data_IF_337455370238
#
_entry.id   IF_337455370238
#
_cell.length_a   1.000
_cell.length_b   1.000
_cell.length_c   1.000
_cell.angle_alpha   90.00
_cell.angle_beta   90.00
_cell.angle_gamma   90.00
#
_symmetry.space_group_name_H-M   'P 1'
#
loop_
_entity.id
_entity.type
_entity.pdbx_description
1 polymer ?
#
# COMPACT_ATOMS: atom_id res chain seq x y z
N UNK A 1 -11.22 7.27 -33.56
CA UNK A 1 -11.63 7.79 -32.48
C UNK A 1 -11.44 7.31 -31.40
N UNK A 2 -10.16 6.99 -31.09
CA UNK A 2 -9.28 6.34 -30.21
C UNK A 2 -8.40 7.24 -29.30
N UNK A 3 -7.54 8.10 -30.93
CA UNK A 3 -7.26 9.78 -30.19
C UNK A 3 -7.98 10.62 -29.36
N UNK A 4 -9.13 10.95 -29.57
CA UNK A 4 -9.91 11.98 -28.89
C UNK A 4 -10.05 11.39 -27.61
N UNK A 5 -10.56 10.54 -27.25
CA UNK A 5 -10.76 10.23 -25.42
C UNK A 5 -9.28 10.11 -24.68
N UNK A 6 -8.03 10.14 -25.77
CA UNK A 6 -6.69 9.93 -24.67
C UNK A 6 -6.49 11.58 -24.29
N UNK A 7 -6.68 12.45 -25.75
CA UNK A 7 -6.96 13.83 -25.17
C UNK A 7 -7.77 14.52 -24.14
N UNK A 8 -9.03 13.90 -24.21
CA UNK A 8 -9.81 14.39 -23.00
C UNK A 8 -9.65 13.84 -21.75
N UNK A 9 -8.86 12.36 -21.17
CA UNK A 9 -8.75 11.67 -20.17
C UNK A 9 -7.70 12.78 -19.65
N UNK A 10 -6.19 12.51 -20.49
CA UNK A 10 -5.31 13.43 -20.25
C UNK A 10 -5.45 14.55 -19.63
N UNK A 11 -6.56 15.74 -20.22
CA UNK A 11 -7.12 16.88 -19.85
C UNK A 11 -8.11 17.05 -18.72
N UNK A 12 -8.81 15.50 -18.08
CA UNK A 12 -9.12 15.34 -16.67
C UNK A 12 -7.99 15.30 -16.04
N UNK A 13 -7.42 14.06 -16.12
CA UNK A 13 -6.34 13.80 -15.81
C UNK A 13 -5.24 15.15 -15.29
N UNK A 14 -4.91 15.92 -15.85
CA UNK A 14 -4.29 17.32 -15.39
C UNK A 14 -5.05 18.07 -14.86
N UNK A 15 -5.84 18.40 -14.50
CA UNK A 15 -7.61 19.20 -13.86
C UNK A 15 -7.32 18.51 -12.28
N UNK A 16 -7.45 16.81 -12.19
CA UNK A 16 -7.53 15.69 -11.34
C UNK A 16 -6.20 16.31 -10.32
N UNK A 17 -5.37 16.26 -10.95
CA UNK A 17 -3.64 16.39 -10.98
C UNK A 17 -3.93 17.96 -9.96
N UNK A 18 -3.93 18.93 -10.88
CA UNK A 18 -3.86 20.09 -10.54
C UNK A 18 -4.71 20.30 -9.21
N UNK A 19 -6.44 19.46 -9.39
CA UNK A 19 -7.11 19.90 -7.67
C UNK A 19 -6.66 18.91 -6.61
N UNK A 20 -5.99 18.03 -7.29
CA UNK A 20 -5.15 17.09 -5.82
C UNK A 20 -3.65 17.72 -5.30
N UNK A 21 -2.91 18.41 -6.04
CA UNK A 21 -1.68 19.33 -5.51
C UNK A 21 -1.71 20.67 -5.24
N UNK A 22 -2.66 21.31 -5.76
CA UNK A 22 -2.57 22.76 -6.33
C UNK A 22 -4.32 23.15 -6.07
N UNK A 23 -4.17 24.69 -4.83
CA UNK A 23 -5.33 25.14 -4.54
C UNK A 23 -5.29 26.34 -5.62
N UNK A 24 -6.41 26.36 -5.80
CA UNK A 24 -6.94 27.60 -6.77
C UNK A 24 -6.22 28.92 -6.86
N UNK A 25 -5.49 29.42 -5.71
CA UNK A 25 -4.88 30.42 -5.45
C UNK A 25 -3.07 29.99 -6.01
N UNK A 26 -2.58 28.99 -6.08
CA UNK A 26 -1.40 28.84 -6.63
C UNK A 26 -0.05 28.69 -5.38
N UNK A 27 -0.50 28.47 -4.30
CA UNK A 27 0.06 28.00 -3.08
C UNK A 27 -0.41 26.24 -2.92
N UNK A 28 0.92 25.75 -2.62
CA UNK A 28 1.10 24.32 -2.37
C UNK A 28 0.41 24.07 -1.07
N UNK A 29 -0.96 23.74 -1.07
CA UNK A 29 -1.71 23.25 -0.03
C UNK A 29 -1.36 21.67 0.96
N UNK A 30 -0.36 21.23 -0.10
CA UNK A 30 -0.14 19.96 0.47
C UNK A 30 0.88 19.27 0.55
N UNK A 31 2.09 19.71 0.63
CA UNK A 31 3.07 19.10 1.54
C UNK A 31 2.74 17.79 1.74
N UNK A 32 1.62 17.78 2.80
CA UNK A 32 1.39 16.54 3.27
C UNK A 32 1.03 15.51 2.31
N UNK A 33 0.07 15.98 1.24
CA UNK A 33 -0.26 14.53 0.47
C UNK A 33 0.94 14.16 -0.60
N UNK A 34 2.02 15.06 -1.25
CA UNK A 34 2.96 14.79 -1.62
C UNK A 34 3.77 13.66 -0.41
N UNK A 35 4.10 14.24 0.29
CA UNK A 35 5.09 13.55 1.56
C UNK A 35 4.41 12.40 1.29
N UNK A 36 3.23 11.88 1.63
CA UNK A 36 2.50 10.62 2.11
C UNK A 36 2.33 10.03 1.08
N UNK A 37 2.11 10.80 -0.25
CA UNK A 37 2.23 9.56 -1.24
C UNK A 37 3.70 9.38 -1.99
N UNK A 38 4.63 9.74 -1.98
CA UNK A 38 5.95 9.57 -1.61
C UNK A 38 6.38 8.23 -0.57
N UNK A 39 5.36 8.61 0.18
CA UNK A 39 6.27 7.35 1.70
C UNK A 39 5.51 6.27 1.36
N UNK A 40 4.28 6.25 0.44
CA UNK A 40 3.68 4.91 -0.31
C UNK A 40 4.37 4.18 -0.99
N UNK A 41 4.57 4.96 -1.98
CA UNK A 41 6.01 4.26 -3.09
C UNK A 41 7.05 3.88 -2.19
N UNK A 42 7.50 4.34 -1.07
CA UNK A 42 8.67 3.81 -0.18
C UNK A 42 7.91 2.56 0.45
N UNK A 43 7.26 2.41 1.07
CA UNK A 43 6.54 1.41 1.52
C UNK A 43 5.99 0.15 0.42
N UNK A 44 5.72 0.36 -0.48
CA UNK A 44 5.22 -0.32 -1.82
C UNK A 44 6.80 -1.35 -1.94
N UNK A 45 7.85 -0.34 -2.45
CA UNK A 45 8.87 -0.81 -2.36
C UNK A 45 9.47 -1.85 -1.41
N UNK A 46 9.62 -1.44 -0.04
CA UNK A 46 9.73 -1.94 1.06
C UNK A 46 9.26 -3.27 1.25
N UNK A 47 7.49 -3.53 0.57
CA UNK A 47 7.37 -4.66 0.61
C UNK A 47 7.50 -5.49 -0.74
N UNK A 48 7.99 -4.82 -1.75
CA UNK A 48 7.88 -5.54 -2.78
C UNK A 48 9.17 -6.17 -2.33
N UNK A 49 10.38 -5.50 -1.95
CA UNK A 49 11.94 -6.27 -1.45
C UNK A 49 12.05 -7.27 -0.16
N UNK A 50 10.87 -7.17 0.50
CA UNK A 50 10.71 -7.95 1.91
C UNK A 50 10.07 -9.40 0.63
N UNK A 51 8.92 -9.03 -0.16
CA UNK A 51 8.50 -10.58 -0.65
C UNK A 51 9.48 -10.77 -1.38
N UNK A 52 10.19 -10.55 -2.63
CA UNK A 52 11.39 -10.67 -3.55
C UNK A 52 12.65 -11.59 -2.76
N UNK A 53 12.86 -11.27 -1.40
CA UNK A 53 13.73 -11.51 -0.54
C UNK A 53 13.67 -12.73 0.11
N UNK A 54 12.78 -13.17 0.69
CA UNK A 54 11.89 -13.83 1.85
C UNK A 54 11.36 -15.44 1.26
N UNK A 55 10.38 -14.87 0.04
CA UNK A 55 9.83 -15.78 -0.61
C UNK A 55 10.67 -16.92 -0.98
N UNK A 56 11.65 -16.77 -1.98
CA UNK A 56 12.60 -17.57 -2.19
C UNK A 56 13.55 -17.99 -0.45
N UNK A 57 13.73 -17.49 0.14
CA UNK A 57 14.06 -18.08 1.72
C UNK A 57 13.37 -19.46 2.25
N UNK A 58 11.97 -18.97 2.19
CA UNK A 58 11.20 -19.67 2.83
C UNK A 58 10.65 -20.93 1.86
N UNK A 59 10.53 -20.68 0.47
CA UNK A 59 10.60 -21.63 -0.54
C UNK A 59 11.71 -23.23 -0.53
N UNK A 60 12.29 -22.99 0.22
CA UNK A 60 13.99 -23.62 0.28
C UNK A 60 13.91 -24.25 1.55
N UNK A 61 13.50 -23.31 2.85
CA UNK A 61 13.12 -23.49 4.35
C UNK A 61 12.60 -24.80 4.07
N UNK A 62 11.27 -24.56 3.60
CA UNK A 62 10.03 -25.55 3.69
C UNK A 62 9.62 -26.45 2.68
N UNK A 63 10.65 -26.63 1.63
CA UNK A 63 10.52 -27.35 0.53
C UNK A 63 10.10 -29.33 0.60
N UNK A 64 10.29 -29.05 2.05
CA UNK A 64 9.54 -30.46 2.73
C UNK A 64 8.18 -30.63 3.08
N UNK A 65 7.77 -29.65 3.44
CA UNK A 65 6.26 -29.33 3.80
C UNK A 65 5.20 -28.80 3.44
N UNK A 66 4.10 -29.07 3.99
CA UNK A 66 2.58 -29.38 2.88
C UNK A 66 2.39 -27.84 2.15
N UNK A 67 1.87 -27.75 1.02
CA UNK A 67 1.85 -26.80 -0.17
C UNK A 67 0.88 -25.77 1.02
N UNK A 68 -0.13 -25.95 1.55
CA UNK A 68 -0.54 -24.96 2.50
C UNK A 68 0.09 -24.58 3.65
N UNK A 69 0.57 -25.10 4.09
CA UNK A 69 1.86 -24.52 5.27
C UNK A 69 2.65 -23.49 4.80
N UNK A 70 3.23 -23.85 3.72
CA UNK A 70 4.59 -23.33 2.90
C UNK A 70 3.53 -21.98 2.59
N UNK A 71 2.66 -21.72 1.59
CA UNK A 71 1.51 -20.88 1.22
C UNK A 71 1.45 -19.46 2.41
N UNK A 72 0.88 -20.29 3.56
CA UNK A 72 0.64 -19.88 4.73
C UNK A 72 1.84 -18.39 5.28
N UNK A 73 3.32 -19.29 5.16
CA UNK A 73 4.83 -18.67 5.70
C UNK A 73 4.75 -17.93 4.94
N UNK A 74 5.25 -18.04 3.32
CA UNK A 74 4.79 -17.41 2.37
C UNK A 74 4.22 -16.02 2.05
N UNK A 75 3.19 -16.10 2.49
CA UNK A 75 2.33 -14.95 2.68
C UNK A 75 2.46 -13.94 4.15
N UNK A 76 2.60 -14.35 5.24
CA UNK A 76 2.68 -13.88 6.16
C UNK A 76 3.64 -13.14 6.99
N UNK A 77 5.10 -14.09 6.98
CA UNK A 77 6.57 -13.53 6.78
C UNK A 77 6.46 -12.50 6.22
N UNK A 78 6.66 -12.35 5.00
CA UNK A 78 7.02 -11.37 4.29
C UNK A 78 6.22 -9.84 4.66
N UNK A 79 5.07 -10.04 4.54
CA UNK A 79 3.88 -9.54 4.79
C UNK A 79 3.83 -8.87 6.22
N UNK A 80 4.62 -9.76 7.61
CA UNK A 80 4.91 -8.86 8.84
C UNK A 80 6.15 -7.84 8.73
N UNK A 81 7.47 -8.85 7.67
CA UNK A 81 8.55 -8.34 7.46
C UNK A 81 8.48 -6.66 7.01
N UNK A 82 7.71 -6.34 6.05
CA UNK A 82 7.81 -5.56 5.44
C UNK A 82 6.62 -4.58 6.15
N UNK A 83 5.97 -5.02 6.89
CA UNK A 83 5.00 -3.84 8.03
C UNK A 83 5.99 -3.52 9.19
N UNK A 84 6.71 -4.01 9.26
CA UNK A 84 7.83 -3.92 10.77
C UNK A 84 8.88 -2.40 10.28
N UNK A 85 9.42 -2.67 9.01
CA UNK A 85 9.85 -2.04 7.85
C UNK A 85 9.55 -0.95 7.51
N UNK A 86 8.21 -0.63 7.36
CA UNK A 86 7.43 -0.17 7.02
C UNK A 86 6.83 1.32 8.60
N UNK A 87 7.05 0.40 9.38
CA UNK A 87 6.74 0.91 11.20
C UNK A 87 7.99 2.21 11.49
N UNK A 88 9.14 1.62 10.74
CA UNK A 88 10.26 2.54 11.34
C UNK A 88 10.21 3.84 11.29
N UNK A 89 9.58 4.68 10.15
CA UNK A 89 9.26 5.70 9.81
C UNK A 89 8.69 6.47 10.71
N UNK A 90 7.89 6.10 11.44
CA UNK A 90 6.81 6.15 12.93
C UNK A 90 8.09 7.01 13.79
N UNK A 91 9.29 6.37 13.95
CA UNK A 91 10.02 7.05 15.17
C UNK A 91 10.81 8.53 14.94
N UNK A 92 11.22 8.54 13.12
CA UNK A 92 11.62 9.31 12.66
C UNK A 92 10.47 10.68 11.64
N UNK A 93 9.57 10.75 11.79
CA UNK A 93 8.47 11.58 11.02
C UNK A 93 7.85 12.44 12.39
N UNK A 94 8.47 13.66 12.26
CA UNK A 94 7.43 14.62 13.36
C UNK A 94 6.32 14.60 13.48
N UNK A 95 5.45 14.49 11.97
CA UNK A 95 3.81 14.55 11.92
C UNK A 95 2.89 12.99 11.78
N UNK A 96 2.91 12.62 13.25
CA UNK A 96 2.88 11.02 12.79
C UNK A 96 1.51 10.61 12.31
N UNK A 97 0.33 11.92 11.58
CA UNK A 97 -0.66 11.47 10.15
C UNK A 97 -0.18 11.29 9.26
N UNK A 98 0.86 11.31 8.74
CA UNK A 98 1.43 10.37 7.48
C UNK A 98 1.51 9.44 7.44
N UNK A 99 1.81 8.57 8.41
CA UNK A 99 2.09 7.20 8.63
C UNK A 99 0.46 6.56 8.34
N UNK A 100 -0.72 6.76 8.74
CA UNK A 100 -2.12 6.34 8.24
C UNK A 100 -2.31 7.12 6.89
N UNK A 101 -1.75 7.94 6.75
CA UNK A 101 -2.19 8.66 5.18
C UNK A 101 -1.50 7.48 4.09
N UNK A 102 -0.21 7.42 3.69
CA UNK A 102 0.35 6.33 3.17
C UNK A 102 -0.04 4.62 2.97
N UNK A 103 -0.59 4.20 4.18
CA UNK A 103 -1.54 2.90 3.99
C UNK A 103 -2.81 3.47 3.43
N UNK A 104 -3.59 4.22 3.47
CA UNK A 104 -4.78 4.72 2.44
C UNK A 104 -3.85 4.59 0.98
N UNK A 105 -3.05 5.93 0.61
CA UNK A 105 -2.62 5.16 -0.60
C UNK A 105 -2.17 3.82 -1.26
N UNK A 106 -1.69 2.93 -0.38
CA UNK A 106 -1.12 1.67 -0.16
C UNK A 106 -2.55 1.00 -0.47
N UNK A 107 -3.33 1.39 -0.16
CA UNK A 107 -5.17 0.56 -0.29
C UNK A 107 -5.49 1.08 -1.48
N UNK A 108 -5.46 2.06 -2.05
CA UNK A 108 -5.96 2.71 -3.44
C UNK A 108 -5.00 1.99 -4.08
N UNK A 109 -3.66 1.85 -3.89
CA UNK A 109 -2.91 1.27 -5.68
C UNK A 109 -3.51 -0.25 -5.39
N UNK A 110 -3.66 -0.98 -4.10
CA UNK A 110 -4.42 -2.10 -3.89
C UNK A 110 -5.39 -2.43 -4.70
N UNK A 111 -6.37 -1.60 -4.45
CA UNK A 111 -7.96 -1.50 -4.97
C UNK A 111 -7.63 -1.19 -6.73
N UNK A 112 -7.15 -0.73 -6.91
CA UNK A 112 -6.76 0.05 -8.61
C UNK A 112 -5.98 -1.22 -8.96
N UNK A 113 -5.03 -2.09 -8.95
CA UNK A 113 -4.60 -3.42 -9.48
C UNK A 113 -5.79 -4.09 -9.53
N UNK A 114 -6.47 -4.30 -8.64
CA UNK A 114 -7.65 -5.07 -8.69
C UNK A 114 -8.66 -4.89 -9.70
N UNK A 115 -9.33 -3.48 -10.10
CA UNK A 115 -9.45 -3.09 -10.65
C UNK A 115 -9.17 -3.04 -12.14
N UNK A 116 -7.82 -2.60 -12.47
CA UNK A 116 -6.96 -2.86 -13.80
C UNK A 116 -7.01 -4.46 -13.86
N UNK A 117 -6.84 -5.32 -12.86
CA UNK A 117 -6.90 -6.76 -13.65
C UNK A 117 -8.31 -7.71 -13.95
N UNK A 118 -9.45 -6.78 -13.27
CA UNK A 118 -10.92 -7.06 -13.74
C UNK A 118 -11.16 -6.41 -14.73
N UNK A 119 -10.60 -5.39 -15.81
CA UNK A 119 -10.90 -5.12 -16.70
C UNK A 119 -9.96 -5.37 -17.57
N UNK A 120 -8.93 -5.52 -17.58
CA UNK A 120 -7.55 -6.10 -18.67
C UNK A 120 -7.86 -7.43 -18.93
N UNK A 121 -7.86 -8.55 -17.58
CA UNK A 121 -7.64 -9.62 -17.40
C UNK A 121 -8.81 -10.35 -17.72
N UNK A 122 -8.34 -11.47 -18.75
CA UNK A 122 -9.63 -12.70 -18.94
C UNK A 122 -10.03 -13.17 -17.79
N UNK A 123 -11.11 -14.12 -17.96
CA UNK A 123 -11.80 -15.04 -17.04
C UNK A 123 -10.99 -15.85 -16.01
N UNK A 124 -10.03 -16.60 -16.61
CA UNK A 124 -9.46 -17.55 -16.02
C UNK A 124 -8.08 -16.79 -15.48
N UNK A 125 -7.28 -15.92 -16.45
CA UNK A 125 -6.18 -15.18 -16.00
C UNK A 125 -7.03 -14.53 -14.37
N UNK A 126 -7.99 -13.73 -14.40
CA UNK A 126 -8.64 -13.03 -13.32
C UNK A 126 -8.70 -14.01 -11.83
N UNK A 127 -9.24 -15.00 -11.98
CA UNK A 127 -8.94 -16.04 -10.96
C UNK A 127 -7.48 -16.43 -10.51
N UNK A 128 -6.98 -16.67 -11.20
CA UNK A 128 -5.62 -16.76 -10.66
C UNK A 128 -5.11 -15.62 -10.08
N UNK A 129 -4.84 -14.36 -10.35
CA UNK A 129 -4.54 -13.37 -10.33
C UNK A 129 -5.38 -12.82 -8.79
N UNK A 130 -6.37 -13.10 -8.82
CA UNK A 130 -7.62 -12.82 -7.13
C UNK A 130 -7.28 -13.86 -6.40
N UNK A 131 -6.51 -15.21 -6.61
CA UNK A 131 -6.25 -16.19 -5.46
C UNK A 131 -4.61 -15.66 -4.98
N UNK A 132 -3.55 -15.49 -5.64
CA UNK A 132 -2.81 -14.51 -5.28
C UNK A 132 -2.97 -13.41 -4.58
N UNK A 133 -3.48 -12.32 -5.27
CA UNK A 133 -3.60 -11.10 -4.73
C UNK A 133 -4.59 -11.27 -3.15
N UNK A 134 -5.60 -12.41 -3.10
CA UNK A 134 -5.86 -12.40 -2.06
C UNK A 134 -5.07 -13.05 -0.72
N UNK A 135 -4.33 -13.48 -1.05
CA UNK A 135 -2.88 -14.45 -0.12
C UNK A 135 -1.89 -13.61 0.36
N UNK A 136 -1.16 -12.50 -0.99
CA UNK A 136 -0.19 -11.96 -0.37
C UNK A 136 -0.71 -10.07 -0.18
N UNK A 137 -1.85 -9.72 -0.78
CA UNK A 137 -2.00 -8.39 -0.57
C UNK A 137 -2.45 -8.28 1.04
N UNK A 138 -3.76 -8.57 0.91
CA UNK A 138 -4.28 -8.12 2.43
C UNK A 138 -3.78 -8.69 3.68
N UNK A 139 -2.51 -9.53 3.31
CA UNK A 139 -1.65 -9.86 5.02
C UNK A 139 -0.99 -8.78 5.35
N UNK A 140 -0.20 -8.48 4.34
CA UNK A 140 0.65 -7.21 4.32
C UNK A 140 -0.22 -5.70 4.77
N UNK A 141 -0.76 -5.34 3.85
CA UNK A 141 -1.79 -4.13 4.49
C UNK A 141 -2.39 -4.50 5.41
N UNK A 142 -3.17 -5.39 5.48
CA UNK A 142 -4.17 -5.50 6.92
C UNK A 142 -3.45 -5.10 8.15
N UNK A 143 -1.86 -5.77 8.45
CA UNK A 143 -1.63 -6.21 9.29
C UNK A 143 -0.52 -4.67 9.62
N UNK A 144 -0.23 -4.25 8.54
CA UNK A 144 0.48 -2.65 8.63
C UNK A 144 -0.39 -1.33 9.23
N UNK A 145 -1.70 -1.84 8.25
CA UNK A 145 -2.60 -0.47 8.67
C UNK A 145 -3.16 -0.52 10.07
N UNK A 146 -3.28 -2.19 10.64
CA UNK A 146 -3.84 -2.04 12.61
C UNK A 146 -2.91 -1.42 12.98
N UNK A 147 -1.83 -1.71 12.94
CA UNK A 147 -0.67 -1.35 13.75
C UNK A 147 -0.20 0.32 13.69
N UNK A 148 -0.39 0.54 12.69
CA UNK A 148 -0.25 2.21 12.24
C UNK A 148 -1.63 3.07 13.18
N UNK A 149 -2.51 2.18 12.82
CA UNK A 149 -4.43 2.70 13.84
C UNK A 149 -4.02 2.36 15.24
N UNK A 150 -3.96 1.33 15.49
CA UNK A 150 -3.33 1.37 17.04
C UNK A 150 -2.30 2.33 18.10
N UNK A 151 -1.36 2.52 17.11
CA UNK A 151 0.10 3.31 17.53
C UNK A 151 -0.65 4.77 17.66
N UNK A 152 -1.56 4.95 16.67
CA UNK A 152 -2.22 6.59 16.59
C UNK A 152 -3.24 6.57 17.39
N UNK A 153 -4.12 5.81 17.64
CA UNK A 153 -5.06 5.67 18.86
C UNK A 153 -4.26 5.81 20.30
N UNK A 154 -3.52 5.42 20.50
CA UNK A 154 -2.57 4.83 21.70
C UNK A 154 -2.29 6.51 22.00
N UNK A 155 -1.50 7.75 20.90
CA UNK A 155 -0.71 8.61 20.83
C UNK A 155 -2.12 9.22 20.81
N UNK A 156 -3.13 9.65 20.84
CA UNK A 156 -4.49 10.17 20.96
C UNK A 156 -4.93 10.00 22.39
N UNK A 157 -5.23 8.96 22.73
CA UNK A 157 -5.51 8.62 24.34
C UNK A 157 -4.29 9.61 25.15
N UNK A 158 -3.59 9.13 25.00
CA UNK A 158 -1.98 9.60 25.74
C UNK A 158 -2.31 11.07 26.14
N UNK A 159 -2.84 12.24 25.06
CA UNK A 159 -2.41 13.14 25.17
C UNK A 159 -4.19 13.81 25.78
N UNK A 160 -5.18 12.81 25.64
CA UNK A 160 -6.87 12.96 26.56
C UNK A 160 -6.21 12.87 27.70
N UNK A 161 -5.42 12.02 28.15
CA UNK A 161 -5.43 11.58 29.79
C UNK A 161 -3.80 12.60 30.65
N UNK A 162 -3.64 13.66 29.60
CA UNK A 162 -2.53 14.88 30.01
C UNK A 162 -3.38 16.02 30.19
N UNK A 163 -4.50 16.28 29.77
CA UNK A 163 -5.33 17.02 29.93
C UNK A 163 -6.40 16.94 30.82
#
# INVERSE_FOLDING_TARGET
MAVRDENTLRHKLDRFWAALFLTPEGKPKSAFLLYSFCLSLVFLIAYGVSYFFLIDVLEKAFAQSSVAVRNIFESLVPGLAGSLVCCAPWFFIKNKRMLPAAYIWLALYAVAALMAMAFLAGSGDFRIFLYFYLMLVPSGLVSGAVFSLLMFRRTLSAEAGAK
#
